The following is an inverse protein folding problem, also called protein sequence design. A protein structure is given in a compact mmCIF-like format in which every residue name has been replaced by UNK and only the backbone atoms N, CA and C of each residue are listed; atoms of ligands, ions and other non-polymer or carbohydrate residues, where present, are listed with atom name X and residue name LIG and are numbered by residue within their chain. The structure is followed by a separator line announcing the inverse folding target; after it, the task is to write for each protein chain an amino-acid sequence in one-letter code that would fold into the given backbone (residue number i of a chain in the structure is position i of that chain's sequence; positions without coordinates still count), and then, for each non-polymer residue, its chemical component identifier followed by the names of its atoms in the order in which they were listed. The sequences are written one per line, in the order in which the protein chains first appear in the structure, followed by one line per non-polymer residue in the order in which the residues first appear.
data_IF_967476612124
#
_entry.id   IF_967476612124
#
_cell.length_a   1.000
_cell.length_b   1.000
_cell.length_c   1.000
_cell.angle_alpha   90.00
_cell.angle_beta   90.00
_cell.angle_gamma   90.00
#
_symmetry.space_group_name_H-M   'P 1'
#
loop_
_entity.id
_entity.type
_entity.pdbx_description
1 polymer ?
#
# COMPACT_ATOMS: atom_id res chain seq x y z
N UNK A 1 19.28 17.25 -8.50
CA UNK A 1 18.77 17.02 -8.63
C UNK A 1 18.47 15.49 -8.43
N UNK A 2 18.00 14.61 -8.24
CA UNK A 2 17.93 13.65 -8.32
C UNK A 2 16.97 13.12 -8.19
N UNK A 3 16.83 12.98 -9.33
CA UNK A 3 15.37 12.27 -9.00
C UNK A 3 15.38 10.73 -8.51
N UNK A 4 14.76 10.14 -7.43
CA UNK A 4 14.57 9.38 -6.95
C UNK A 4 14.44 8.30 -7.46
N UNK A 5 15.27 7.72 -7.47
CA UNK A 5 15.39 6.26 -7.79
C UNK A 5 13.98 5.24 -8.30
N UNK A 6 13.86 5.21 -9.39
CA UNK A 6 12.80 4.56 -9.93
C UNK A 6 12.64 3.44 -9.21
N UNK A 7 11.83 2.59 -8.86
CA UNK A 7 11.40 1.60 -8.21
C UNK A 7 11.31 0.36 -9.05
N UNK A 8 11.91 0.61 -9.90
CA UNK A 8 11.69 -0.45 -11.24
C UNK A 8 12.13 -2.06 -10.80
N UNK A 9 12.92 -1.61 -9.94
CA UNK A 9 13.51 -2.56 -9.40
C UNK A 9 12.66 -3.14 -8.23
N UNK A 10 11.71 -2.58 -7.68
CA UNK A 10 10.90 -2.76 -6.19
C UNK A 10 10.30 -4.01 -6.05
N UNK A 11 10.53 -4.51 -5.16
CA UNK A 11 9.70 -5.89 -5.08
C UNK A 11 8.21 -5.91 -4.94
N UNK A 12 7.67 -4.54 -4.75
CA UNK A 12 6.15 -3.99 -4.68
C UNK A 12 5.94 -2.96 -4.23
N UNK A 13 5.04 -2.46 -4.44
CA UNK A 13 4.39 -0.72 -4.40
C UNK A 13 3.18 -1.05 -3.60
N UNK A 14 2.98 -0.10 -2.82
CA UNK A 14 2.11 0.35 -2.47
C UNK A 14 1.41 1.61 -2.75
N UNK A 15 0.26 2.56 -2.83
CA UNK A 15 -0.07 3.76 -2.88
C UNK A 15 -1.29 3.76 -2.43
N UNK A 16 -1.22 5.19 -1.67
CA UNK A 16 -2.57 4.95 -0.84
C UNK A 16 -2.94 6.41 -0.82
N UNK A 17 -4.24 6.36 -1.08
CA UNK A 17 -5.38 7.79 -1.64
C UNK A 17 -6.15 8.02 -0.13
N UNK A 18 -6.40 9.08 0.08
CA UNK A 18 -6.87 9.18 1.15
C UNK A 18 -7.97 10.25 0.94
N UNK A 19 -9.40 10.45 1.65
CA UNK A 19 -10.15 11.19 0.80
C UNK A 19 -11.07 11.34 1.98
N UNK A 20 -12.04 12.65 2.02
CA UNK A 20 -12.65 12.77 3.19
C UNK A 20 -14.77 12.54 2.92
N UNK A 21 -14.88 11.61 3.79
CA UNK A 21 -16.75 11.27 3.36
C UNK A 21 -17.50 12.71 3.74
N UNK A 22 -18.67 12.44 3.01
CA UNK A 22 -19.65 13.69 3.25
C UNK A 22 -20.00 13.45 4.99
N UNK A 23 -19.58 12.29 5.30
CA UNK A 23 -20.20 12.52 6.91
C UNK A 23 -18.71 12.81 7.80
N UNK A 24 -17.49 13.24 7.16
CA UNK A 24 -16.46 13.61 8.04
C UNK A 24 -15.28 12.76 8.01
N UNK A 25 -15.77 11.43 7.94
CA UNK A 25 -14.88 10.19 7.89
C UNK A 25 -13.76 10.20 7.09
N UNK A 26 -12.59 9.53 7.59
CA UNK A 26 -11.52 9.31 6.25
C UNK A 26 -11.68 8.18 5.91
N UNK A 27 -11.54 8.24 4.50
CA UNK A 27 -11.60 7.07 3.60
C UNK A 27 -10.12 6.63 3.34
N UNK A 28 -9.00 5.45 3.41
CA UNK A 28 -7.92 5.36 2.51
C UNK A 28 -8.13 4.01 1.87
N UNK A 29 -8.01 4.56 0.43
CA UNK A 29 -7.50 3.34 -0.34
C UNK A 29 -6.00 2.84 -0.71
N UNK A 30 -6.02 1.41 -0.39
CA UNK A 30 -4.66 1.01 -0.34
C UNK A 30 -4.80 -0.34 -1.84
N UNK A 31 -3.33 0.41 -2.77
CA UNK A 31 -3.15 -0.70 -3.68
C UNK A 31 -2.32 -0.66 -3.59
N UNK A 32 -2.04 -2.35 -3.68
CA UNK A 32 -0.53 -2.78 -3.50
C UNK A 32 -0.54 -4.26 -3.79
N UNK A 33 0.77 -4.06 -4.87
CA UNK A 33 1.14 -5.17 -5.47
C UNK A 33 2.31 -5.94 -4.64
N UNK A 34 2.32 -7.06 -5.12
CA UNK A 34 3.19 -7.79 -4.73
C UNK A 34 4.44 -8.64 -5.56
N UNK A 35 5.51 -9.06 -5.19
CA UNK A 35 6.14 -10.16 -6.58
C UNK A 35 5.63 -11.44 -6.76
N UNK A 36 5.69 -11.57 -7.97
CA UNK A 36 4.53 -12.63 -8.55
C UNK A 36 3.33 -12.67 -8.64
N UNK A 37 2.53 -11.16 -8.17
CA UNK A 37 1.37 -11.15 -8.11
C UNK A 37 1.03 -10.66 -10.20
N UNK A 38 -0.19 -11.01 -10.48
CA UNK A 38 -0.37 -10.36 -11.75
C UNK A 38 -1.34 -9.15 -12.16
N UNK A 39 -1.22 -8.65 -10.28
CA UNK A 39 -2.74 -7.50 -10.68
C UNK A 39 -2.41 -7.23 -9.31
N UNK A 40 -3.18 -5.93 -8.74
CA UNK A 40 -3.10 -5.21 -7.61
C UNK A 40 -4.06 -5.99 -6.65
N UNK A 41 -3.95 -5.77 -5.58
CA UNK A 41 -4.65 -5.63 -4.36
C UNK A 41 -5.14 -4.68 -3.92
N UNK A 42 -6.60 -4.01 -3.81
CA UNK A 42 -7.24 -3.11 -3.60
C UNK A 42 -7.63 -2.83 -2.43
N UNK A 43 -7.41 -2.07 -1.23
CA UNK A 43 -8.38 -2.59 0.02
C UNK A 43 -8.85 -1.31 0.01
N UNK A 44 -9.90 -0.99 0.73
CA UNK A 44 -10.43 0.48 1.47
C UNK A 44 -10.92 -0.15 2.66
N UNK A 45 -9.97 1.06 3.68
CA UNK A 45 -10.34 1.24 5.00
C UNK A 45 -10.83 2.53 5.65
N UNK A 46 -11.23 2.31 7.10
CA UNK A 46 -11.82 3.57 7.21
C UNK A 46 -11.28 4.31 8.26
N UNK A 47 -9.59 3.30 9.00
CA UNK A 47 -9.55 4.36 9.83
C UNK A 47 -8.02 4.04 9.87
N UNK A 48 -7.10 5.15 10.10
CA UNK A 48 -5.53 5.57 10.24
C UNK A 48 -5.39 3.94 10.57
N UNK A 49 -5.43 3.63 11.99
CA UNK A 49 -5.06 2.23 12.58
C UNK A 49 -4.90 0.83 11.65
N UNK A 50 -6.64 1.08 11.08
CA UNK A 50 -6.08 0.14 10.24
C UNK A 50 -5.30 -0.42 8.60
N UNK A 51 -5.47 1.04 8.13
CA UNK A 51 -4.27 1.65 7.24
C UNK A 51 -2.79 1.11 7.59
N UNK A 52 -2.41 1.90 8.74
CA UNK A 52 -1.07 1.21 8.89
C UNK A 52 -0.88 -0.27 9.42
N UNK A 53 -2.18 -1.17 9.94
CA UNK A 53 -1.96 -2.11 9.88
C UNK A 53 -1.82 -3.30 8.86
N UNK A 54 -2.76 -2.80 7.55
CA UNK A 54 -2.33 -3.14 6.42
C UNK A 54 -0.69 -2.66 5.72
N UNK A 55 -0.82 -1.41 6.40
CA UNK A 55 0.50 -1.56 5.54
C UNK A 55 1.85 -2.75 6.01
N UNK A 56 1.36 -2.92 7.63
CA UNK A 56 2.52 -3.50 8.17
C UNK A 56 2.51 -5.02 7.55
N UNK A 57 1.34 -5.92 7.23
CA UNK A 57 1.26 -6.68 6.89
C UNK A 57 1.98 -7.15 5.32
N UNK A 58 1.57 -5.59 4.93
CA UNK A 58 2.14 -5.70 3.70
C UNK A 58 3.24 -5.93 3.28
N UNK A 59 4.16 -5.29 4.19
CA UNK A 59 5.82 -5.13 4.41
C UNK A 59 5.78 -6.53 4.99
N UNK A 60 5.42 -6.91 5.89
CA UNK A 60 5.95 -8.00 6.59
C UNK A 60 5.79 -9.23 5.62
N UNK A 61 4.86 -9.10 4.52
CA UNK A 61 4.93 -10.38 3.63
C UNK A 61 5.98 -10.16 2.26
N UNK A 62 6.06 -9.20 2.25
CA UNK A 62 7.62 -8.83 1.58
C UNK A 62 9.04 -9.23 1.56
N UNK A 63 9.05 -8.78 3.41
CA UNK A 63 9.93 -9.45 4.25
C UNK A 63 10.28 -10.63 3.78
N UNK A 64 8.88 -11.36 3.81
CA UNK A 64 9.17 -12.82 4.50
C UNK A 64 9.49 -13.47 3.06
N UNK A 65 8.90 -12.92 2.24
CA UNK A 65 9.37 -13.56 0.25
C UNK A 65 10.55 -13.29 -0.12
N UNK A 66 11.30 -11.93 0.38
CA UNK A 66 12.93 -11.95 -0.23
C UNK A 66 13.50 -12.53 0.36
N UNK A 67 14.76 -13.39 0.20
CA UNK A 67 15.35 -13.87 0.88
C UNK A 67 16.84 -14.19 0.33
#
# INVERSE_FOLDING_TARGET
MNEPTTPSDADGVLVASAWRSAAGDVLVRLTMTRPGDEGDTVRTVATAAEAVARFEEWLTELTSSVR
#
